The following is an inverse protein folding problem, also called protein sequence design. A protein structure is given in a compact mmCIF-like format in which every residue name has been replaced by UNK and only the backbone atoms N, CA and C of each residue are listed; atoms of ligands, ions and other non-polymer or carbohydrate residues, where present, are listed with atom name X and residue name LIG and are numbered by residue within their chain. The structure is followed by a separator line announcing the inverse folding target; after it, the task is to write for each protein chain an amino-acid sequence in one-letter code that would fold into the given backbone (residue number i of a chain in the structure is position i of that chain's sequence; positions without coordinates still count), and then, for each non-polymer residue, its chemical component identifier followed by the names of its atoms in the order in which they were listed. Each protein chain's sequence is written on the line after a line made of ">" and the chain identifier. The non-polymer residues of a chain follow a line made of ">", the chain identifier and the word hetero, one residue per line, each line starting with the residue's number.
data_IF_474739728535
#
_entry.id   IF_474739728535
#
_cell.length_a   1.000
_cell.length_b   1.000
_cell.length_c   1.000
_cell.angle_alpha   90.00
_cell.angle_beta   90.00
_cell.angle_gamma   90.00
#
_symmetry.space_group_name_H-M   'P 1'
#
loop_
_entity.id
_entity.type
_entity.pdbx_description
1 polymer ?
#
# COMPACT_ATOMS: atom_id res chain seq x y z
N UNK A 1 -3.11 -3.63 -6.89
CA UNK A 1 -3.65 -3.87 -5.19
C UNK A 1 -4.71 -3.13 -4.86
N UNK A 2 -5.93 -3.24 -4.41
CA UNK A 2 -6.39 -2.04 -3.26
C UNK A 2 -6.26 -2.56 -2.22
N UNK A 3 -5.69 -1.77 -1.12
CA UNK A 3 -5.38 -1.62 0.04
C UNK A 3 -6.93 -2.16 1.09
N UNK A 4 -7.33 -2.96 1.69
CA UNK A 4 -8.50 -2.99 2.27
C UNK A 4 -8.47 -2.76 3.55
N UNK A 5 -7.26 -2.95 4.42
CA UNK A 5 -7.24 -3.22 5.86
C UNK A 5 -5.88 -2.70 6.02
N UNK A 6 -5.49 -2.12 7.25
CA UNK A 6 -4.47 -1.80 7.60
C UNK A 6 -3.89 -2.91 8.96
N UNK A 7 -2.92 -3.19 8.98
CA UNK A 7 -2.33 -4.10 9.93
C UNK A 7 -2.10 -3.26 11.61
N UNK A 8 -3.27 -4.19 12.50
CA UNK A 8 -3.58 -3.33 13.89
C UNK A 8 -1.83 -3.04 14.66
N UNK A 9 -1.81 -1.63 14.82
CA UNK A 9 -0.97 -1.01 15.58
C UNK A 9 0.43 -1.02 14.77
N UNK A 10 0.25 -0.55 13.87
CA UNK A 10 1.35 0.09 12.75
C UNK A 10 2.26 0.69 13.19
N UNK A 11 3.47 0.47 13.99
CA UNK A 11 4.61 1.54 14.39
C UNK A 11 4.83 2.39 13.46
N UNK A 12 5.13 3.38 14.05
CA UNK A 12 5.87 4.34 14.03
C UNK A 12 7.15 4.35 13.28
N UNK A 13 7.33 3.68 11.91
CA UNK A 13 8.73 3.33 11.43
C UNK A 13 9.62 4.82 11.26
N UNK A 14 10.99 4.76 11.87
CA UNK A 14 11.98 5.83 11.81
C UNK A 14 11.82 7.11 11.82
N UNK A 15 10.42 7.59 12.43
CA UNK A 15 10.01 8.96 12.59
C UNK A 15 9.22 9.50 11.17
N UNK A 16 9.16 8.66 10.33
CA UNK A 16 8.47 9.27 8.87
C UNK A 16 6.90 9.00 9.17
N UNK A 17 6.28 9.21 10.43
CA UNK A 17 4.62 9.11 10.48
C UNK A 17 4.10 7.71 9.01
N UNK A 18 4.69 6.80 9.72
CA UNK A 18 4.26 5.41 8.96
C UNK A 18 2.84 4.91 9.10
N UNK A 19 2.68 5.64 10.29
CA UNK A 19 0.68 5.29 10.13
C UNK A 19 -0.01 5.97 8.99
N UNK A 20 0.54 7.25 9.34
CA UNK A 20 -0.16 8.07 8.27
C UNK A 20 0.06 7.87 7.00
N UNK A 21 1.02 7.02 6.49
CA UNK A 21 1.36 6.64 5.29
C UNK A 21 0.47 5.71 4.55
N UNK A 22 0.25 4.60 5.75
CA UNK A 22 -0.90 3.57 5.68
C UNK A 22 -2.41 4.37 5.53
N UNK A 23 -2.46 5.12 6.05
CA UNK A 23 -3.74 5.82 6.28
C UNK A 23 -4.04 6.31 4.96
N UNK A 24 -3.54 6.62 4.47
CA UNK A 24 -3.42 7.50 2.93
C UNK A 24 -3.27 6.75 1.95
N UNK A 25 -2.85 5.23 2.07
CA UNK A 25 -3.60 4.72 1.05
C UNK A 25 -4.34 3.46 0.85
N UNK A 26 -5.18 3.57 2.74
CA UNK A 26 -6.56 2.38 2.30
C UNK A 26 -7.22 3.21 1.41
N UNK A 27 -7.88 2.24 0.98
CA UNK A 27 -9.10 2.15 -0.14
C UNK A 27 -8.32 2.57 -1.13
N UNK A 28 -7.58 3.12 -1.74
CA UNK A 28 -6.48 2.98 -2.79
C UNK A 28 -6.04 2.16 -3.55
N UNK A 29 -5.75 1.93 -5.22
CA UNK A 29 -5.52 1.07 -5.63
C UNK A 29 -4.06 1.15 -6.52
N UNK A 30 -3.01 0.61 -5.87
CA UNK A 30 -1.67 0.40 -6.09
C UNK A 30 -0.92 -0.39 -7.17
N UNK A 31 0.08 -0.01 -7.31
CA UNK A 31 0.55 -1.47 -8.29
C UNK A 31 1.71 -1.74 -7.68
N UNK A 32 1.79 -2.70 -7.53
CA UNK A 32 2.75 -3.81 -6.83
C UNK A 32 3.86 -3.77 -7.83
N UNK A 33 5.02 -3.41 -7.10
CA UNK A 33 6.91 -3.27 -7.41
C UNK A 33 6.93 -4.43 -7.69
N UNK A 34 7.49 -5.09 -6.45
CA UNK A 34 7.99 -5.85 -5.59
C UNK A 34 7.46 -6.56 -5.14
N UNK A 35 8.32 -7.62 -4.20
CA UNK A 35 7.58 -8.87 -3.45
C UNK A 35 9.08 -8.92 -2.39
N UNK A 36 9.05 -9.03 -1.14
CA UNK A 36 10.17 -8.93 -0.47
C UNK A 36 10.29 -10.28 -0.24
N UNK A 37 11.54 -11.12 0.75
CA UNK A 37 12.30 -12.42 0.92
C UNK A 37 10.69 -12.99 2.07
N UNK A 38 10.36 -12.35 2.91
CA UNK A 38 9.07 -12.35 3.94
C UNK A 38 7.22 -12.80 2.89
N UNK A 39 7.22 -12.27 1.81
CA UNK A 39 6.17 -12.44 1.06
C UNK A 39 5.56 -11.11 1.09
N UNK A 40 5.99 -9.73 1.55
CA UNK A 40 5.48 -8.76 1.50
C UNK A 40 4.90 -8.14 0.10
N UNK A 41 3.62 -7.47 -0.01
CA UNK A 41 3.55 -6.82 -1.53
C UNK A 41 4.37 -5.51 -0.65
N UNK A 42 5.32 -4.65 -2.23
CA UNK A 42 5.94 -3.46 -2.20
C UNK A 42 4.99 -2.38 -3.12
N UNK A 43 4.18 -1.60 -2.58
CA UNK A 43 3.27 -0.51 -3.02
C UNK A 43 4.14 1.06 -3.51
N UNK A 44 3.96 1.58 -3.88
CA UNK A 44 4.13 2.85 -4.33
C UNK A 44 3.16 3.73 -3.70
N UNK A 45 3.33 4.58 -2.50
CA UNK A 45 2.53 5.52 -2.66
C UNK A 45 2.64 6.86 -2.53
N UNK A 46 2.25 6.99 -3.98
CA UNK A 46 2.79 8.47 -4.70
C UNK A 46 3.04 9.72 -3.69
N UNK A 47 3.29 9.93 -2.72
CA UNK A 47 3.06 10.62 -1.47
C UNK A 47 3.94 11.65 -0.89
N UNK A 48 4.92 12.48 -1.54
CA UNK A 48 5.50 13.27 -1.92
C UNK A 48 6.80 13.42 -2.33
N UNK A 49 7.18 14.70 -2.53
CA UNK A 49 8.60 14.79 -3.87
C UNK A 49 9.95 15.28 -2.73
N UNK A 50 10.65 14.43 -2.97
CA UNK A 50 11.29 14.19 -4.23
C UNK A 50 11.40 12.76 -4.57
N UNK A 51 11.12 11.99 -3.95
CA UNK A 51 11.04 10.09 -3.91
C UNK A 51 9.50 10.08 -3.21
N UNK A 52 9.02 9.00 -4.45
CA UNK A 52 7.55 8.28 -3.72
C UNK A 52 7.95 7.31 -2.25
N UNK A 53 6.75 7.89 -1.66
CA UNK A 53 6.83 6.97 -0.78
C UNK A 53 6.62 5.08 -0.86
N UNK A 54 6.91 4.74 -0.60
CA UNK A 54 6.90 3.28 -0.58
C UNK A 54 6.28 2.15 0.58
N UNK A 55 5.32 1.98 0.69
CA UNK A 55 5.16 0.88 1.81
C UNK A 55 5.20 -0.67 1.32
N UNK A 56 5.88 -1.32 2.14
CA UNK A 56 5.54 -3.02 2.50
C UNK A 56 3.94 -3.70 3.35
N UNK A 57 3.48 -4.57 2.90
CA UNK A 57 2.28 -4.72 3.28
C UNK A 57 1.83 -6.43 2.89
N UNK A 58 1.20 -6.82 4.21
CA UNK A 58 1.19 -8.07 3.96
C UNK A 58 -0.20 -8.40 3.00
N UNK A 59 -0.02 -9.68 2.21
CA UNK A 59 -1.24 -9.55 1.00
C UNK A 59 -2.56 -9.93 1.53
N UNK A 60 -2.90 -10.38 3.04
CA UNK A 60 -3.89 -10.44 3.52
C UNK A 60 -4.70 -8.83 3.34
N UNK A 61 -3.88 -7.51 3.63
CA UNK A 61 -4.38 -6.32 3.79
C UNK A 61 -4.62 -6.05 2.67
N UNK A 62 -4.53 -6.54 1.56
CA UNK A 62 -5.18 -6.11 0.22
C UNK A 62 -5.81 -6.83 -1.10
N UNK A 63 -6.17 -6.35 -1.86
CA UNK A 63 -7.42 -7.29 -2.60
C UNK A 63 -6.98 -6.87 -4.29
N UNK A 64 -7.26 -7.87 -5.18
CA UNK A 64 -7.39 -8.02 -6.39
C UNK A 64 -8.04 -7.02 -6.94
N UNK A 65 -7.65 -5.77 -7.41
CA UNK A 65 -8.68 -4.73 -7.76
C UNK A 65 -9.25 -5.02 -9.57
N UNK A 66 -10.44 -6.06 -9.67
CA UNK A 66 -10.85 -5.71 -10.67
C UNK A 66 -11.09 -4.63 -11.46
N UNK A 67 -10.55 -4.38 -12.52
CA UNK A 67 -10.83 -3.11 -13.08
C UNK A 67 -12.04 -3.20 -13.45
N UNK A 68 -13.25 -3.09 -13.41
CA UNK A 68 -14.86 -2.72 -13.93
C UNK A 68 -14.50 -2.57 -15.38
N UNK A 69 -14.64 -3.56 -15.95
CA UNK A 69 -15.08 -3.04 -17.82
C UNK A 69 -16.07 -2.65 -17.68
N UNK A 70 -16.09 -0.88 -17.93
CA UNK A 70 -17.12 0.01 -18.49
C UNK A 70 -17.45 -1.21 -19.21
N UNK A 71 -19.06 -1.50 -18.85
CA UNK A 71 -19.71 -1.65 -20.83
C UNK A 71 -19.88 -0.39 -21.25
N UNK A 72 -19.53 -0.73 -22.12
CA UNK A 72 -19.91 0.52 -23.10
C UNK A 72 -21.13 0.94 -23.60
#
# INVERSE_FOLDING_TARGET
>A
MMVTKLPPNLPDGAGIDTPGVFLRALGKMFRVEGFDEYGHLELVVAGGRPTPDTIWIEPEFVTLARRSRGKK
#
